data_IF_859828258358
#
_entry.id   IF_859828258358
#
_cell.length_a   1.000
_cell.length_b   1.000
_cell.length_c   1.000
_cell.angle_alpha   90.00
_cell.angle_beta   90.00
_cell.angle_gamma   90.00
#
_symmetry.space_group_name_H-M   'P 1'
#
loop_
_entity.id
_entity.type
_entity.pdbx_description
1 polymer ?
#
# COMPACT_ATOMS: atom_id res chain seq x y z
N UNK A 1 11.12 32.43 -3.17
CA UNK A 1 11.44 31.43 -3.93
C UNK A 1 11.18 30.51 -3.60
N UNK A 2 11.40 29.19 -4.71
CA UNK A 2 11.46 27.79 -4.14
C UNK A 2 12.69 27.02 -5.27
N UNK A 3 12.89 26.28 -4.69
CA UNK A 3 14.17 25.08 -5.32
C UNK A 3 13.08 24.07 -5.46
N UNK A 4 13.60 23.33 -6.60
CA UNK A 4 12.78 22.57 -7.94
C UNK A 4 14.11 21.71 -8.13
N UNK A 5 13.90 20.02 -8.04
CA UNK A 5 14.70 19.05 -8.79
C UNK A 5 14.06 19.46 -10.15
N UNK A 6 14.85 19.31 -11.21
CA UNK A 6 14.54 19.14 -12.32
C UNK A 6 14.92 18.02 -13.18
N UNK A 7 15.79 17.45 -13.37
CA UNK A 7 16.75 16.52 -13.40
C UNK A 7 17.07 15.24 -12.55
N UNK A 8 17.41 14.19 -12.72
CA UNK A 8 17.99 13.06 -11.95
C UNK A 8 18.90 12.05 -12.98
N UNK A 9 19.91 12.23 -13.11
CA UNK A 9 20.92 11.25 -13.95
C UNK A 9 21.55 10.40 -13.34
N UNK A 10 22.15 8.99 -13.66
CA UNK A 10 22.99 8.51 -12.73
C UNK A 10 24.00 8.73 -11.44
N UNK A 11 24.67 9.95 -12.16
CA UNK A 11 26.00 10.28 -10.87
C UNK A 11 25.50 11.92 -10.68
N UNK A 12 24.31 12.65 -11.03
CA UNK A 12 23.95 14.07 -10.47
C UNK A 12 22.70 14.45 -10.36
N UNK A 13 22.37 15.19 -9.91
CA UNK A 13 20.92 15.88 -9.56
C UNK A 13 20.70 17.35 -10.07
N UNK A 14 20.06 18.02 -11.05
CA UNK A 14 19.66 19.16 -11.67
C UNK A 14 18.76 19.96 -10.41
N UNK A 15 19.10 21.04 -9.57
CA UNK A 15 17.82 21.97 -9.48
C UNK A 15 17.63 23.52 -10.15
N UNK A 16 16.94 23.74 -9.82
CA UNK A 16 16.17 24.77 -10.43
C UNK A 16 16.25 25.90 -9.00
N UNK A 17 16.40 26.97 -9.07
CA UNK A 17 15.85 28.03 -7.99
C UNK A 17 15.58 28.97 -8.38
N UNK A 18 13.59 28.95 -8.92
CA UNK A 18 12.93 30.24 -9.04
C UNK A 18 12.42 31.18 -7.91
N UNK A 19 12.75 32.37 -8.22
CA UNK A 19 11.66 33.29 -8.29
C UNK A 19 10.38 33.80 -9.05
N UNK A 20 9.20 33.62 -8.09
CA UNK A 20 7.96 33.45 -9.02
C UNK A 20 7.64 32.69 -10.10
N UNK A 21 7.99 32.75 -11.13
CA UNK A 21 7.91 32.28 -12.63
C UNK A 21 9.70 32.10 -13.15
N UNK A 22 10.21 32.90 -12.82
CA UNK A 22 11.36 32.93 -13.26
C UNK A 22 12.69 31.83 -12.62
N UNK A 23 13.22 31.54 -13.35
CA UNK A 23 14.64 30.79 -12.96
C UNK A 23 15.75 31.54 -12.45
N UNK A 24 16.20 31.90 -11.66
CA UNK A 24 16.72 32.68 -11.08
C UNK A 24 18.43 31.88 -10.87
N UNK A 25 18.11 30.67 -10.74
CA UNK A 25 19.56 29.84 -10.31
C UNK A 25 19.00 28.60 -10.58
N UNK A 26 21.08 27.99 -11.30
CA UNK A 26 20.34 26.61 -11.73
C UNK A 26 21.62 25.89 -11.39
N UNK A 27 21.75 24.68 -10.55
CA UNK A 27 22.76 24.25 -9.78
C UNK A 27 22.91 22.67 -10.34
N UNK A 28 24.08 22.09 -10.47
CA UNK A 28 23.96 20.73 -10.33
C UNK A 28 24.90 19.78 -8.85
N UNK A 29 24.24 18.75 -8.48
CA UNK A 29 24.81 18.35 -7.22
C UNK A 29 24.92 16.92 -7.32
N UNK A 30 26.42 16.74 -6.90
CA UNK A 30 26.35 14.79 -6.84
C UNK A 30 25.20 14.21 -6.72
N UNK A 31 25.33 13.06 -6.74
CA UNK A 31 24.64 12.54 -6.18
C UNK A 31 25.52 11.16 -5.32
N UNK A 32 26.44 11.23 -5.04
CA UNK A 32 27.12 10.90 -3.94
C UNK A 32 27.16 12.03 -2.88
N UNK A 33 27.65 13.20 -3.53
CA UNK A 33 27.47 14.32 -2.25
C UNK A 33 26.27 14.31 -1.29
N UNK A 34 25.14 14.39 -1.77
CA UNK A 34 23.91 14.21 -0.97
C UNK A 34 23.43 12.91 -0.29
N UNK A 35 24.25 11.66 -0.55
CA UNK A 35 23.97 10.00 0.15
C UNK A 35 25.33 10.22 0.67
N UNK A 36 26.40 10.75 0.85
CA UNK A 36 27.13 11.05 1.75
C UNK A 36 26.78 11.53 3.06
N UNK A 37 26.59 10.44 4.32
CA UNK A 37 26.33 10.85 5.79
C UNK A 37 27.32 11.82 5.85
N UNK A 38 28.56 12.27 5.62
CA UNK A 38 28.82 13.25 5.91
C UNK A 38 29.52 14.78 5.51
N UNK A 39 28.10 14.91 5.00
CA UNK A 39 27.63 16.53 4.39
C UNK A 39 27.33 17.57 5.85
N UNK A 40 27.45 18.88 5.22
CA UNK A 40 26.83 20.12 5.87
C UNK A 40 25.26 19.87 6.24
N UNK A 41 24.79 18.89 5.00
CA UNK A 41 23.03 18.81 5.53
C UNK A 41 22.70 18.31 5.89
N UNK A 42 23.71 17.16 6.82
CA UNK A 42 22.93 16.53 7.91
C UNK A 42 22.05 17.17 9.16
N UNK A 43 22.66 17.85 9.34
CA UNK A 43 22.52 18.36 10.68
C UNK A 43 21.10 19.24 10.54
N UNK A 44 20.70 20.05 9.26
CA UNK A 44 19.70 20.80 8.41
C UNK A 44 18.41 19.74 8.23
N UNK A 45 18.71 18.54 8.31
CA UNK A 45 17.38 17.39 8.15
C UNK A 45 16.94 17.00 9.31
N UNK A 46 17.33 17.69 10.69
CA UNK A 46 17.08 17.53 12.15
C UNK A 46 16.29 18.51 12.59
N UNK A 47 15.71 19.74 11.44
CA UNK A 47 15.29 20.57 11.95
C UNK A 47 13.01 20.20 11.97
N UNK A 48 12.97 21.09 13.17
CA UNK A 48 11.05 20.70 12.93
C UNK A 48 10.33 20.77 11.98
N UNK A 49 10.57 22.21 10.93
CA UNK A 49 10.13 21.90 9.92
C UNK A 49 10.58 20.40 8.61
N UNK A 50 11.63 20.04 8.49
CA UNK A 50 11.95 18.97 7.86
C UNK A 50 11.71 17.69 8.77
N UNK A 51 11.79 17.39 9.69
CA UNK A 51 10.41 16.37 10.55
C UNK A 51 9.02 16.51 10.52
N UNK A 52 8.51 17.71 10.21
CA UNK A 52 7.08 17.78 9.77
C UNK A 52 6.72 17.60 8.14
N UNK A 53 7.58 18.06 7.63
CA UNK A 53 7.68 17.32 6.05
C UNK A 53 7.39 16.35 6.20
N UNK A 54 8.48 15.13 6.73
CA UNK A 54 8.68 13.84 6.53
C UNK A 54 7.58 13.45 7.22
N UNK A 55 7.22 13.79 8.27
CA UNK A 55 6.27 13.13 9.24
C UNK A 55 4.72 14.02 8.06
N UNK A 56 4.44 14.28 7.64
CA UNK A 56 3.48 15.02 6.80
C UNK A 56 3.13 13.62 5.61
N UNK A 57 4.88 13.23 4.76
CA UNK A 57 5.10 12.50 3.82
C UNK A 57 4.78 10.77 4.09
N UNK A 58 5.26 10.91 5.42
CA UNK A 58 4.79 9.35 5.50
C UNK A 58 3.50 9.27 5.91
N UNK A 59 2.67 10.53 6.62
CA UNK A 59 1.20 10.28 6.45
C UNK A 59 0.70 9.92 4.91
N UNK A 60 1.06 10.48 3.86
CA UNK A 60 1.10 9.83 2.51
C UNK A 60 1.31 8.92 1.84
N UNK A 61 2.40 7.98 2.31
CA UNK A 61 3.25 7.20 2.10
C UNK A 61 2.21 6.34 3.00
N UNK A 62 1.73 5.55 2.45
CA UNK A 62 0.52 4.28 3.01
C UNK A 62 1.57 3.51 3.56
N UNK A 63 0.94 2.97 5.09
CA UNK A 63 1.50 2.04 5.84
C UNK A 63 1.06 0.65 4.71
N UNK A 64 2.71 -0.16 5.02
CA UNK A 64 3.40 -0.90 3.90
C UNK A 64 3.50 -2.24 4.53
N UNK A 65 3.49 -1.97 6.14
CA UNK A 65 3.56 -3.61 6.77
C UNK A 65 1.96 -3.71 7.72
N UNK A 66 2.06 -4.65 8.12
CA UNK A 66 0.50 -4.87 9.18
C UNK A 66 0.84 -4.86 10.77
N UNK A 67 2.15 -4.86 11.36
CA UNK A 67 2.37 -4.48 12.34
C UNK A 67 2.45 -3.00 12.92
N UNK A 68 2.34 -2.20 11.89
CA UNK A 68 2.41 -0.49 12.04
C UNK A 68 1.30 -0.11 11.47
N UNK A 69 0.02 -1.05 11.21
CA UNK A 69 -1.73 -0.81 11.19
C UNK A 69 -1.74 0.07 12.84
N UNK A 70 -2.35 0.79 12.44
CA UNK A 70 -3.42 1.61 13.69
C UNK A 70 -4.67 2.04 13.26
N UNK A 71 -5.66 1.88 14.36
CA UNK A 71 -7.15 2.25 13.80
C UNK A 71 -6.92 3.28 13.54
N UNK A 72 -8.04 3.97 12.30
CA UNK A 72 -8.19 5.23 11.58
C UNK A 72 -7.03 5.12 10.85
N UNK A 73 -5.70 5.08 10.17
CA UNK A 73 -5.40 4.78 9.29
C UNK A 73 -6.19 4.82 7.95
N UNK A 74 -5.73 5.34 7.08
CA UNK A 74 -6.15 5.59 5.76
C UNK A 74 -5.24 5.33 4.54
N UNK A 75 -5.46 5.31 3.48
CA UNK A 75 -4.62 4.90 2.23
C UNK A 75 -3.74 3.55 2.41
N UNK A 76 -4.05 2.87 3.08
CA UNK A 76 -2.93 1.51 3.55
C UNK A 76 -2.75 0.72 2.05
N UNK A 77 -1.82 0.54 1.85
CA UNK A 77 -1.07 -0.70 1.08
C UNK A 77 -0.17 -1.33 0.78
N UNK A 78 -0.65 -2.18 0.86
CA UNK A 78 0.12 -3.94 1.47
C UNK A 78 0.10 -5.12 0.52
N UNK A 79 0.59 -5.87 0.42
CA UNK A 79 0.92 -7.17 -0.24
C UNK A 79 0.77 -8.37 1.05
N UNK A 80 -0.02 -9.29 0.80
CA UNK A 80 -0.27 -10.13 2.27
C UNK A 80 -1.01 -11.39 1.59
N UNK A 81 -0.07 -12.83 2.07
CA UNK A 81 -1.06 -13.61 2.23
C UNK A 81 -2.61 -14.32 2.32
N UNK A 82 -3.22 -14.69 1.71
CA UNK A 82 -4.52 -15.31 2.77
C UNK A 82 -4.19 -16.44 3.46
N UNK A 83 -4.59 -16.60 4.54
CA UNK A 83 -4.43 -17.52 5.34
C UNK A 83 -5.46 -18.87 5.91
N UNK A 84 -6.87 -17.82 5.89
CA UNK A 84 -7.99 -17.85 6.06
C UNK A 84 -9.41 -17.38 5.57
N UNK A 85 -10.46 -17.58 4.81
CA UNK A 85 -11.21 -17.44 4.62
C UNK A 85 -12.80 -17.70 5.41
N UNK A 86 -13.34 -16.63 6.43
CA UNK A 86 -14.47 -17.26 6.76
C UNK A 86 -15.92 -17.51 6.29
N UNK A 87 -16.55 -18.23 6.74
CA UNK A 87 -18.00 -18.05 5.72
C UNK A 87 -18.43 -16.75 5.96
N UNK A 88 -19.26 -16.76 4.61
CA UNK A 88 -19.87 -15.04 3.76
C UNK A 88 -21.03 -15.02 5.09
N UNK A 89 -21.22 -13.82 5.97
CA UNK A 89 -22.49 -13.48 6.49
C UNK A 89 -23.55 -12.88 5.45
N UNK A 90 -24.79 -12.70 5.80
CA UNK A 90 -25.83 -11.71 5.21
C UNK A 90 -25.72 -11.08 6.35
N UNK A 91 -25.64 -9.67 5.78
CA UNK A 91 -26.35 -8.35 6.88
C UNK A 91 -27.38 -7.59 6.07
N UNK A 92 -27.88 -6.55 6.88
CA UNK A 92 -28.71 -5.29 6.45
C UNK A 92 -28.18 -4.13 6.32
N UNK A 93 -27.66 -3.68 5.50
CA UNK A 93 -26.67 -2.30 5.82
C UNK A 93 -27.73 -1.34 6.55
N UNK A 94 -27.15 -0.33 7.13
CA UNK A 94 -28.22 0.99 7.36
C UNK A 94 -28.67 1.88 6.79
N UNK A 95 -28.78 1.41 5.43
CA UNK A 95 -29.49 1.83 4.31
C UNK A 95 -30.99 1.20 3.94
N UNK A 96 -30.98 -0.36 4.53
CA UNK A 96 -32.25 -1.44 3.77
C UNK A 96 -31.51 -2.55 3.07
N UNK A 97 -30.34 -2.42 2.36
CA UNK A 97 -29.88 -2.85 1.56
C UNK A 97 -29.28 -4.24 1.76
N UNK A 98 -29.70 -5.63 1.22
CA UNK A 98 -28.79 -6.54 1.71
C UNK A 98 -27.42 -6.85 1.08
N UNK A 99 -26.62 -7.11 2.45
CA UNK A 99 -25.37 -7.19 1.23
C UNK A 99 -24.37 -8.36 1.87
N UNK A 100 -23.43 -8.89 1.94
CA UNK A 100 -22.62 -10.52 1.81
C UNK A 100 -21.48 -9.62 2.45
N UNK A 101 -21.05 -10.06 3.86
CA UNK A 101 -19.59 -9.70 4.70
C UNK A 101 -18.90 -11.06 4.57
N UNK A 102 -17.77 -11.46 4.13
CA UNK A 102 -17.20 -12.10 4.51
C UNK A 102 -15.45 -11.77 5.39
N UNK A 103 -15.14 -12.23 6.73
CA UNK A 103 -13.85 -11.76 7.21
C UNK A 103 -12.72 -12.74 6.63
N UNK A 104 -11.44 -12.47 5.83
CA UNK A 104 -10.87 -12.78 5.49
C UNK A 104 -9.65 -12.65 6.51
N UNK A 105 -8.43 -13.68 6.97
CA UNK A 105 -7.60 -13.40 7.43
C UNK A 105 -5.83 -13.50 6.80
N UNK A 106 -5.37 -12.30 6.76
CA UNK A 106 -4.21 -11.94 5.34
C UNK A 106 -3.07 -12.17 6.38
N UNK A 107 -1.76 -12.51 6.02
CA UNK A 107 -0.88 -12.28 6.85
C UNK A 107 0.55 -11.60 5.80
N UNK A 108 1.44 -11.05 6.25
CA UNK A 108 2.26 -10.71 5.68
C UNK A 108 3.55 -11.19 6.68
N UNK A 109 5.53 -10.99 6.45
CA UNK A 109 6.24 -11.25 7.48
C UNK A 109 6.04 -10.35 8.92
N UNK A 110 5.02 -9.27 8.98
CA UNK A 110 4.75 -8.60 10.35
C UNK A 110 4.07 -8.73 11.28
N UNK A 111 2.89 -10.05 10.67
CA UNK A 111 1.96 -9.72 11.48
C UNK A 111 0.88 -10.77 10.60
N UNK A 112 -0.62 -10.46 11.26
CA UNK A 112 -1.77 -10.82 10.40
C UNK A 112 -2.75 -9.88 11.00
N UNK A 113 -4.07 -9.73 9.92
CA UNK A 113 -4.84 -8.98 10.48
C UNK A 113 -5.85 -9.24 9.45
N UNK A 114 -7.30 -9.45 9.95
CA UNK A 114 -8.74 -9.62 9.02
C UNK A 114 -8.70 -8.53 7.96
N UNK A 115 -9.53 -8.93 7.17
CA UNK A 115 -10.24 -7.97 5.71
C UNK A 115 -10.85 -8.07 6.04
N UNK A 116 -11.97 -7.48 5.68
CA UNK A 116 -14.02 -7.75 5.66
C UNK A 116 -13.70 -6.70 4.25
N UNK A 117 -14.21 -8.17 3.63
CA UNK A 117 -14.58 -8.75 1.81
C UNK A 117 -16.29 -7.72 1.87
N UNK A 118 -16.60 -7.76 0.58
CA UNK A 118 -18.32 -7.25 0.41
C UNK A 118 -18.57 -8.01 -0.67
N UNK A 119 -19.42 -8.57 -0.73
CA UNK A 119 -20.66 -9.14 -1.85
C UNK A 119 -19.68 -9.30 -3.26
N UNK A 120 -19.20 -9.29 -4.12
CA UNK A 120 -18.73 -10.27 -5.28
C UNK A 120 -16.81 -10.15 -4.71
N UNK A 121 -16.51 -9.24 -4.06
CA UNK A 121 -15.31 -9.42 -3.43
C UNK A 121 -14.52 -10.75 -2.96
N UNK A 122 -15.64 -11.63 -2.02
CA UNK A 122 -15.44 -12.36 -1.77
C UNK A 122 -15.25 -13.89 -2.14
N UNK A 123 -15.89 -13.19 -3.74
CA UNK A 123 -15.63 -14.92 -4.87
C UNK A 123 -14.78 -14.55 -5.31
N UNK A 124 -13.45 -13.52 -5.39
CA UNK A 124 -12.01 -13.29 -5.89
C UNK A 124 -10.56 -13.75 -5.21
N UNK A 125 -11.30 -14.62 -4.34
CA UNK A 125 -9.94 -14.92 -3.09
C UNK A 125 -10.11 -16.16 -2.68
N UNK A 126 -9.79 -16.97 -2.64
CA UNK A 126 -9.05 -17.99 -1.84
C UNK A 126 -7.94 -18.56 -1.02
N UNK A 127 -8.22 -19.45 -0.40
CA UNK A 127 -7.02 -19.53 0.91
C UNK A 127 -5.92 -19.89 -0.19
N UNK A 128 -4.76 -18.95 0.62
CA UNK A 128 -3.18 -19.32 -0.61
C UNK A 128 -3.00 -18.03 -1.73
N UNK A 129 -3.94 -17.50 -1.50
CA UNK A 129 -3.80 -16.51 -2.51
C UNK A 129 -2.95 -15.34 -1.80
N UNK A 130 -2.26 -14.96 -2.82
CA UNK A 130 -1.19 -13.25 -2.48
C UNK A 130 -1.84 -12.17 -2.92
N UNK A 131 -2.84 -11.57 -2.68
CA UNK A 131 -3.28 -10.26 -2.37
C UNK A 131 -2.49 -8.89 -2.33
N UNK A 132 -2.80 -8.20 -3.77
CA UNK A 132 -2.39 -6.34 -3.06
C UNK A 132 -3.47 -5.91 -2.84
N UNK A 133 -3.30 -5.08 -1.58
CA UNK A 133 -4.37 -4.07 -1.39
C UNK A 133 -3.80 -2.89 -1.76
N UNK A 134 -4.93 -2.04 -2.38
CA UNK A 134 -4.73 -0.31 -2.30
C UNK A 134 -5.73 0.17 -1.47
N UNK A 135 -5.19 0.93 -1.14
CA UNK A 135 -6.47 2.59 -0.43
C UNK A 135 -7.44 1.44 0.58
N UNK A 136 -6.77 0.51 1.20
CA UNK A 136 -7.45 0.18 2.45
C UNK A 136 -7.60 0.91 3.54
N UNK A 137 -8.53 0.96 4.43
CA UNK A 137 -8.81 1.93 5.98
C UNK A 137 -8.60 0.70 6.86
N UNK A 138 -8.03 0.94 7.70
CA UNK A 138 -7.78 0.58 9.28
C UNK A 138 -8.43 0.24 10.14
N UNK A 139 -9.65 -0.02 10.64
CA UNK A 139 -10.73 -0.19 11.24
C UNK A 139 -10.70 -0.65 12.90
N UNK A 140 -11.68 -0.80 13.60
CA UNK A 140 -11.08 -1.17 14.94
C UNK A 140 -12.83 -1.34 15.26
N UNK A 141 -13.33 -2.64 15.56
CA UNK A 141 -14.68 -3.09 16.21
C UNK A 141 -14.60 -4.35 17.26
N UNK A 142 -15.28 -4.05 18.25
CA UNK A 142 -15.33 -4.48 18.87
C UNK A 142 -14.33 -5.06 19.67
N UNK A 143 -13.11 -4.34 19.91
CA UNK A 143 -11.91 -4.49 20.18
C UNK A 143 -10.86 -5.30 18.86
N UNK A 144 -11.04 -5.71 18.07
CA UNK A 144 -10.59 -6.44 16.66
C UNK A 144 -9.67 -5.53 16.04
N UNK A 145 -8.82 -5.08 15.48
CA UNK A 145 -7.91 -4.49 14.04
C UNK A 145 -8.82 -5.19 13.30
N UNK A 146 -9.58 -4.34 12.06
CA UNK A 146 -9.31 -4.88 10.73
C UNK A 146 -9.29 -3.98 9.67
N UNK A 147 -9.53 -4.33 8.07
CA UNK A 147 -8.64 -3.68 6.89
C UNK A 147 -10.09 -4.10 6.24
N UNK A 148 -10.78 -2.27 5.59
CA UNK A 148 -12.03 -2.80 4.79
C UNK A 148 -11.55 -1.48 3.38
N UNK A 149 -12.16 -2.82 2.28
CA UNK A 149 -12.14 -1.54 1.25
C UNK A 149 -13.34 -0.89 0.93
N UNK A 150 -12.68 0.47 1.12
CA UNK A 150 -13.95 2.23 0.65
C UNK A 150 -13.67 1.78 -0.85
N UNK A 151 -14.96 3.00 -0.94
CA UNK A 151 -15.26 3.29 -2.41
C UNK A 151 -13.92 2.77 -3.47
N UNK A 152 -13.01 3.56 -2.73
CA UNK A 152 -11.16 3.55 -3.43
C UNK A 152 -10.75 2.57 -3.35
N UNK A 153 -11.00 1.76 -2.63
CA UNK A 153 -10.14 0.61 -2.39
C UNK A 153 -10.16 -0.30 -3.13
N UNK A 154 -9.17 -1.33 -3.66
CA UNK A 154 -8.71 -2.36 -5.06
C UNK A 154 -8.13 -3.22 -3.83
N UNK A 155 -8.54 -4.69 -4.65
CA UNK A 155 -7.54 -5.62 -4.10
C UNK A 155 -7.68 -6.43 -5.47
N UNK A 156 -6.50 -6.82 -5.65
CA UNK A 156 -5.66 -7.66 -6.85
C UNK A 156 -5.26 -8.96 -6.38
N UNK A 157 -6.03 -10.06 -6.23
CA UNK A 157 -5.33 -11.14 -6.15
C UNK A 157 -4.01 -11.63 -7.50
N UNK A 158 -3.03 -11.27 -6.99
CA UNK A 158 -1.67 -12.17 -8.11
C UNK A 158 -2.06 -13.93 -7.54
N UNK A 159 -3.16 -14.21 -8.32
CA UNK A 159 -3.48 -15.57 -8.43
C UNK A 159 -2.20 -16.43 -8.85
N UNK A 160 -1.25 -16.72 -8.54
CA UNK A 160 -0.48 -17.79 -9.14
C UNK A 160 -0.72 -18.62 -10.30
N UNK A 161 -0.88 -18.13 -11.42
CA UNK A 161 -1.47 -18.18 -12.87
C UNK A 161 -0.33 -19.42 -13.31
N UNK A 162 -0.16 -20.09 -12.25
CA UNK A 162 1.01 -21.26 -13.04
C UNK A 162 0.92 -22.50 -11.67
N UNK A 163 -0.21 -23.08 -11.71
CA UNK A 163 0.09 -24.09 -12.28
C UNK A 163 -1.56 -24.89 -12.61
N UNK A 164 -2.05 -25.14 -13.69
CA UNK A 164 -3.13 -25.81 -13.92
C UNK A 164 -3.40 -26.24 -15.55
N UNK A 165 -2.18 -26.88 -16.25
CA UNK A 165 -2.51 -27.37 -17.78
C UNK A 165 -3.40 -28.36 -17.25
N UNK A 166 -4.71 -28.51 -17.81
CA UNK A 166 -5.46 -29.74 -17.61
C UNK A 166 -4.30 -30.66 -18.04
N UNK A 167 -4.66 -32.32 -17.22
CA UNK A 167 -3.79 -33.23 -18.19
C UNK A 167 -4.84 -33.55 -18.55
N UNK A 168 -4.28 -33.76 -20.21
CA UNK A 168 -5.22 -34.64 -21.12
C UNK A 168 -4.97 -36.04 -20.66
N UNK A 169 -5.73 -37.11 -20.28
CA UNK A 169 -5.62 -38.67 -20.25
C UNK A 169 -5.61 -38.66 -21.76
N UNK A 170 -4.40 -39.50 -22.53
CA UNK A 170 -4.63 -39.94 -23.50
C UNK A 170 -5.97 -41.37 -23.32
N UNK A 171 -6.60 -41.09 -24.16
CA UNK A 171 -8.16 -41.74 -24.71
C UNK A 171 -7.57 -43.66 -24.51
N UNK A 172 -8.28 -43.91 -23.03
CA UNK A 172 -8.22 -45.66 -23.65
C UNK A 172 -8.76 -46.01 -25.24
N UNK A 173 -8.28 -46.15 -26.16
CA UNK A 173 -8.41 -46.86 -27.30
C UNK A 173 -8.43 -48.54 -27.00
N UNK A 174 -9.67 -49.04 -26.98
CA UNK A 174 -10.36 -50.23 -27.79
C UNK A 174 -9.39 -50.88 -28.44
#
# INVERSE_FOLDING_TARGET
>A
MSIQCRSKTKTSLIFLVKKDSEVVAQFRMDREFLLNGNNKLGNFMETDRIRKYLAKKARTAGASSIKDLRAGMSNVHLKAKILEVAEPKRVVTRYGNNATVAKVLIGDETGTIKLCLWNGQITDVSVGDIVQIENAQASMFRGERFLSLGRKGTLNSEVLKHQLKPIELPNAAT
#
